data_IF_794992372000
#
_entry.id   IF_794992372000
#
_cell.length_a   1.000
_cell.length_b   1.000
_cell.length_c   1.000
_cell.angle_alpha   90.00
_cell.angle_beta   90.00
_cell.angle_gamma   90.00
#
_symmetry.space_group_name_H-M   'P 1'
#
loop_
_entity.id
_entity.type
_entity.pdbx_description
1 polymer ?
#
# COMPACT_ATOMS: atom_id res chain seq x y z
N UNK A 1 -31.35 -8.69 9.62
CA UNK A 1 -30.69 -8.42 9.63
C UNK A 1 -30.01 -7.31 8.78
N UNK A 2 -30.35 -6.36 8.74
CA UNK A 2 -29.55 -5.16 7.35
C UNK A 2 -28.82 -4.64 8.56
N UNK A 3 -27.66 -5.36 7.92
CA UNK A 3 -26.06 -4.46 8.10
C UNK A 3 -26.13 -3.38 7.36
N UNK A 4 -26.15 -2.37 8.45
CA UNK A 4 -25.82 -0.68 7.41
C UNK A 4 -24.02 -0.65 7.17
N UNK A 5 -24.02 -1.02 6.09
CA UNK A 5 -22.46 -1.32 5.50
C UNK A 5 -22.07 0.10 5.51
N UNK A 6 -20.74 0.58 6.80
CA UNK A 6 -20.06 1.63 6.47
C UNK A 6 -19.13 1.13 5.64
N UNK A 7 -19.66 1.04 4.51
CA UNK A 7 -18.65 0.69 3.20
C UNK A 7 -17.11 1.49 3.18
N UNK A 8 -17.30 2.68 3.49
CA UNK A 8 -15.64 3.61 3.25
C UNK A 8 -14.82 3.06 4.83
N UNK A 9 -15.42 3.14 5.66
CA UNK A 9 -13.96 2.83 7.15
C UNK A 9 -13.99 1.31 7.25
N UNK A 10 -14.84 0.03 6.58
CA UNK A 10 -14.34 -1.46 6.52
C UNK A 10 -13.56 -1.92 5.34
N UNK A 11 -13.58 -0.56 4.30
CA UNK A 11 -12.10 -0.73 2.90
C UNK A 11 -10.51 -0.42 3.71
N UNK A 12 -11.40 1.14 4.17
CA UNK A 12 -9.66 1.60 4.81
C UNK A 12 -9.40 0.50 6.03
N UNK A 13 -10.26 -0.15 6.90
CA UNK A 13 -9.74 -0.90 7.46
C UNK A 13 -8.94 -2.35 7.03
N UNK A 14 -9.44 -2.93 5.81
CA UNK A 14 -9.07 -3.38 4.87
C UNK A 14 -8.04 -3.40 4.45
N UNK A 15 -7.33 -2.17 3.40
CA UNK A 15 -6.55 -1.49 3.38
C UNK A 15 -5.32 -1.66 4.15
N UNK A 16 -5.40 -1.16 5.31
CA UNK A 16 -4.51 -0.75 6.62
C UNK A 16 -3.64 -2.38 6.86
N UNK A 17 -4.87 -3.25 7.19
CA UNK A 17 -5.03 -4.67 7.32
C UNK A 17 -3.53 -5.20 6.22
N UNK A 18 -4.11 -5.05 4.55
CA UNK A 18 -3.49 -5.61 3.72
C UNK A 18 -1.69 -5.11 3.74
N UNK A 19 -1.40 -3.79 4.19
CA UNK A 19 -0.36 -2.57 4.02
C UNK A 19 0.51 -3.73 5.17
N UNK A 20 -0.30 -3.88 5.99
CA UNK A 20 0.22 -4.57 7.01
C UNK A 20 0.96 -5.88 7.07
N UNK A 21 -0.28 -7.03 6.39
CA UNK A 21 0.33 -8.38 5.98
C UNK A 21 1.27 -8.23 4.67
N UNK A 22 1.33 -7.12 3.60
CA UNK A 22 2.33 -7.00 2.53
C UNK A 22 3.46 -6.70 3.31
N UNK A 23 3.71 -6.12 4.64
CA UNK A 23 5.32 -5.73 5.37
C UNK A 23 5.35 -6.79 5.55
N UNK A 24 4.61 -7.47 5.77
CA UNK A 24 5.09 -8.85 6.86
C UNK A 24 5.75 -9.83 6.19
N UNK A 25 4.85 -9.71 4.76
CA UNK A 25 5.74 -10.86 3.83
C UNK A 25 6.80 -9.89 3.00
N UNK A 26 7.02 -8.99 2.38
CA UNK A 26 8.09 -8.25 1.70
C UNK A 26 9.02 -7.73 2.57
N UNK A 27 9.15 -7.65 3.90
CA UNK A 27 10.09 -7.08 4.75
C UNK A 27 10.44 -5.50 4.58
N UNK A 28 11.75 -5.57 4.37
CA UNK A 28 12.17 -4.14 4.03
C UNK A 28 12.10 -3.70 2.61
N UNK A 29 11.89 -4.42 1.82
CA UNK A 29 11.65 -4.01 0.38
C UNK A 29 10.00 -3.15 0.34
N UNK A 30 9.20 -3.82 1.34
CA UNK A 30 7.91 -2.54 1.04
C UNK A 30 7.53 -1.42 1.56
N UNK A 31 7.29 -0.83 1.15
CA UNK A 31 7.29 1.18 1.23
C UNK A 31 5.66 1.03 2.43
N UNK A 32 5.61 0.28 3.44
CA UNK A 32 4.96 0.11 4.42
C UNK A 32 4.15 1.51 4.52
N UNK A 33 5.12 2.63 5.07
CA UNK A 33 4.18 4.03 4.92
C UNK A 33 3.92 4.51 3.78
N UNK A 34 4.23 4.44 2.69
CA UNK A 34 3.78 5.16 1.39
C UNK A 34 2.17 4.35 1.37
N UNK A 35 2.15 3.21 1.57
CA UNK A 35 0.90 1.66 1.33
C UNK A 35 -0.31 2.64 2.77
N UNK A 36 0.52 2.88 4.01
CA UNK A 36 -0.63 3.64 5.10
C UNK A 36 -1.00 4.89 4.26
N UNK A 37 0.00 5.66 4.05
CA UNK A 37 -0.57 7.03 3.40
C UNK A 37 -1.56 6.54 2.33
N UNK A 38 -1.31 6.11 1.69
CA UNK A 38 -2.53 5.91 0.41
C UNK A 38 -4.00 5.48 0.93
N UNK A 39 -3.96 4.51 2.00
CA UNK A 39 -4.96 4.09 2.46
C UNK A 39 -6.25 5.38 2.67
N UNK A 40 -5.00 6.71 3.38
CA UNK A 40 -5.68 7.62 4.55
C UNK A 40 -6.22 8.78 3.33
N UNK A 41 -5.55 8.87 1.77
CA UNK A 41 -5.24 9.63 0.85
C UNK A 41 -6.89 9.59 0.77
N UNK A 42 -7.80 10.52 0.98
CA UNK A 42 -9.10 11.15 0.21
C UNK A 42 -9.52 10.68 -0.73
N UNK A 43 -8.09 10.77 -1.72
CA UNK A 43 -8.29 10.76 -3.38
C UNK A 43 -8.12 8.86 -4.21
N UNK A 44 -7.79 8.16 -2.64
CA UNK A 44 -7.71 6.83 -3.40
C UNK A 44 -8.87 6.11 -3.61
N UNK A 45 -10.15 6.79 -3.43
CA UNK A 45 -11.66 6.06 -3.98
C UNK A 45 -11.50 6.41 -5.59
N UNK A 46 -11.73 5.41 -6.02
CA UNK A 46 -12.13 5.62 -8.10
C UNK A 46 -12.76 6.33 -8.17
N UNK A 47 -13.05 6.91 -9.32
CA UNK A 47 -14.34 7.94 -9.46
C UNK A 47 -15.91 6.77 -9.38
N UNK A 48 -15.97 5.84 -9.17
CA UNK A 48 -16.97 5.38 -8.69
C UNK A 48 -17.17 4.90 -7.48
N UNK A 49 -16.14 5.55 -6.07
CA UNK A 49 -16.11 5.72 -4.77
C UNK A 49 -15.58 4.20 -4.35
N UNK A 50 -14.78 3.46 -5.20
CA UNK A 50 -14.25 2.58 -4.26
C UNK A 50 -12.71 2.63 -4.09
N UNK A 51 -12.49 2.31 -3.24
CA UNK A 51 -10.75 2.35 -2.77
C UNK A 51 -9.89 1.63 -3.25
N UNK A 52 -8.87 1.82 -3.81
CA UNK A 52 -8.04 0.55 -4.31
C UNK A 52 -7.34 -0.03 -2.90
N UNK A 53 -7.80 -0.96 -2.66
CA UNK A 53 -6.97 -2.10 -1.70
C UNK A 53 -5.88 -2.88 -2.66
N UNK A 54 -4.57 -2.67 -1.83
CA UNK A 54 -3.69 -3.34 -2.12
C UNK A 54 -3.82 -5.19 -1.84
N UNK A 55 -3.07 -5.69 -2.85
CA UNK A 55 -3.52 -7.41 -2.12
C UNK A 55 -1.86 -7.94 -2.67
N UNK A 56 -1.78 -8.48 -1.41
CA UNK A 56 -0.11 -9.46 -1.73
C UNK A 56 -0.17 -10.11 -2.39
N UNK A 57 -0.92 -10.52 -2.58
CA UNK A 57 -0.66 -12.03 -4.08
C UNK A 57 -1.02 -11.16 -5.32
N UNK A 58 -1.49 -9.81 -5.45
CA UNK A 58 -1.52 -9.67 -7.27
C UNK A 58 -0.15 -8.29 -7.34
N UNK A 59 1.10 -8.76 -7.76
CA UNK A 59 2.07 -7.71 -8.34
C UNK A 59 1.46 -6.40 -9.09
N UNK A 60 0.47 -6.26 -9.80
CA UNK A 60 -0.10 -5.19 -9.97
C UNK A 60 -0.52 -4.15 -9.03
N UNK A 61 -0.89 -4.56 -7.99
CA UNK A 61 -1.41 -3.55 -6.62
C UNK A 61 -0.48 -3.47 -5.63
N UNK A 62 0.47 -3.97 -5.72
CA UNK A 62 1.83 -3.94 -4.71
C UNK A 62 2.88 -3.17 -5.36
N UNK A 63 3.29 -3.34 -6.41
CA UNK A 63 4.50 -2.73 -7.05
C UNK A 63 4.62 -1.16 -6.73
N UNK A 64 3.14 -0.30 -6.96
CA UNK A 64 3.60 1.34 -6.35
C UNK A 64 4.06 1.32 -4.91
N UNK A 65 4.45 -0.09 -4.10
CA UNK A 65 4.86 0.24 -2.75
C UNK A 65 5.97 -0.94 -2.77
N UNK A 66 6.65 -1.31 -3.58
CA UNK A 66 7.57 -1.60 -3.38
C UNK A 66 9.21 -0.88 -3.80
N UNK A 67 10.04 -0.98 -3.05
CA UNK A 67 11.73 -0.05 -3.30
C UNK A 67 12.22 -0.63 -4.59
N UNK A 68 12.22 0.10 -5.64
CA UNK A 68 13.15 -0.26 -7.08
C UNK A 68 14.69 -0.45 -6.17
N UNK A 69 15.64 -1.78 -6.71
CA UNK A 69 16.97 -1.85 -6.34
C UNK A 69 17.62 -1.09 -7.60
N UNK A 70 17.32 -0.23 -7.94
CA UNK A 70 18.21 0.78 -8.31
C UNK A 70 18.86 2.11 -7.78
N UNK A 71 18.00 2.22 -6.37
CA UNK A 71 18.29 3.04 -5.68
C UNK A 71 19.26 2.65 -4.53
N UNK A 72 20.07 1.78 -4.83
CA UNK A 72 21.37 1.19 -4.02
C UNK A 72 22.27 0.98 -4.77
N UNK A 73 22.24 1.53 -5.80
CA UNK A 73 23.70 1.86 -6.97
C UNK A 73 24.22 3.35 -7.02
N UNK A 74 23.55 4.20 -6.55
CA UNK A 74 23.90 5.56 -6.60
C UNK A 74 24.44 5.92 -5.87
N UNK A 75 24.44 5.78 -4.11
CA UNK A 75 24.95 6.18 -3.10
C UNK A 75 26.04 6.10 -2.45
N UNK A 76 26.69 4.50 -3.01
CA UNK A 76 28.35 4.31 -2.54
C UNK A 76 29.72 4.63 -3.10
N UNK A 77 29.19 5.77 -4.55
CA UNK A 77 30.28 5.72 -4.81
C UNK A 77 31.18 7.79 -4.67
N UNK A 78 30.68 8.18 -3.63
CA UNK A 78 31.03 10.00 -3.50
C UNK A 78 31.44 9.88 -2.13
N UNK A 79 32.09 9.43 -1.56
CA UNK A 79 32.80 9.69 -0.32
C UNK A 79 34.42 9.84 -0.69
N UNK A 80 35.05 10.84 -0.67
CA UNK A 80 36.27 10.97 -1.19
C UNK A 80 37.27 10.30 0.06
#
# INVERSE_FOLDING_TARGET
MSIASNLPMDRLRLCIQNCGQCKAMYGQYFLGKQCAQHCLDNKVLLESGELQVPDCNSPHSILPYIRKLIDDIDVKQDVI
#
